data_IF_141280905391
#
_entry.id   IF_141280905391
#
_cell.length_a   1.000
_cell.length_b   1.000
_cell.length_c   1.000
_cell.angle_alpha   90.00
_cell.angle_beta   90.00
_cell.angle_gamma   90.00
#
_symmetry.space_group_name_H-M   'P 1'
#
loop_
_entity.id
_entity.type
_entity.pdbx_description
1 polymer ?
#
# COMPACT_ATOMS: atom_id res chain seq x y z
N UNK A 1 7.54 32.52 3.10
CA UNK A 1 7.34 31.32 3.80
C UNK A 1 7.03 29.80 2.42
N UNK A 2 8.03 29.12 1.74
CA UNK A 2 7.75 28.40 1.25
C UNK A 2 6.19 27.48 1.22
N UNK A 3 5.31 27.01 0.28
CA UNK A 3 4.25 26.05 0.55
C UNK A 3 4.69 24.69 0.98
N UNK A 4 4.86 24.16 2.10
CA UNK A 4 5.09 22.67 2.18
C UNK A 4 3.61 21.80 1.24
N UNK A 5 4.10 21.75 0.44
CA UNK A 5 2.89 20.68 -0.38
C UNK A 5 2.68 19.43 0.33
N UNK A 6 1.76 18.96 1.26
CA UNK A 6 1.60 17.93 1.32
C UNK A 6 0.74 16.98 0.67
N UNK A 7 1.39 16.03 0.36
CA UNK A 7 1.19 15.08 -1.10
C UNK A 7 -0.22 14.12 -0.03
N UNK A 8 0.17 13.31 1.23
CA UNK A 8 -0.76 12.60 2.00
C UNK A 8 -2.19 13.09 1.58
N UNK A 9 -2.86 14.03 1.83
CA UNK A 9 -4.51 14.21 0.87
C UNK A 9 -4.39 13.69 -0.08
N UNK A 10 -3.80 13.82 -1.50
CA UNK A 10 -4.23 13.30 -2.40
C UNK A 10 -4.66 12.24 -2.64
N UNK A 11 -3.64 11.42 -1.93
CA UNK A 11 -3.85 9.68 -1.90
C UNK A 11 -5.20 9.02 -1.15
N UNK A 12 -5.14 10.44 0.00
CA UNK A 12 -6.19 9.69 0.92
C UNK A 12 -7.86 10.14 -0.27
N UNK A 13 -7.76 11.14 -1.19
CA UNK A 13 -8.45 11.44 -2.03
C UNK A 13 -9.17 9.93 -3.00
N UNK A 14 -7.80 10.17 -3.65
CA UNK A 14 -8.00 9.20 -4.58
C UNK A 14 -8.14 7.59 -4.07
N UNK A 15 -7.47 7.26 -2.67
CA UNK A 15 -8.34 5.87 -2.08
C UNK A 15 -9.72 6.10 -1.89
N UNK A 16 -10.50 7.63 -1.39
CA UNK A 16 -11.88 7.64 -0.99
C UNK A 16 -12.75 7.10 -2.56
N UNK A 17 -11.62 8.19 -3.65
CA UNK A 17 -12.79 8.05 -5.07
C UNK A 17 -12.64 6.34 -5.69
N UNK A 18 -11.89 5.54 -5.48
CA UNK A 18 -11.43 4.42 -5.90
C UNK A 18 -12.77 3.12 -4.29
N UNK A 19 -12.41 3.56 -3.42
CA UNK A 19 -13.44 2.74 -2.45
C UNK A 19 -14.58 3.09 -2.52
N UNK A 20 -15.37 3.83 -3.32
CA UNK A 20 -16.87 4.62 -3.35
C UNK A 20 -17.36 3.65 -4.12
N UNK A 21 -18.78 2.86 -3.34
CA UNK A 21 -19.10 1.81 -3.67
C UNK A 21 -18.86 0.60 -3.19
N UNK A 22 -17.97 0.67 -2.67
CA UNK A 22 -17.34 -0.91 -1.76
C UNK A 22 -17.27 -0.81 -0.45
N UNK A 23 -17.60 -1.79 0.04
CA UNK A 23 -17.14 -2.31 1.60
C UNK A 23 -16.36 -1.06 2.67
N UNK A 24 -15.15 -1.04 1.60
CA UNK A 24 -14.17 -0.12 2.33
C UNK A 24 -14.22 0.98 2.22
N UNK A 25 -15.06 1.77 1.45
CA UNK A 25 -15.48 2.81 1.51
C UNK A 25 -16.38 3.19 3.16
N UNK A 26 -16.65 2.31 3.77
CA UNK A 26 -17.34 2.46 4.86
C UNK A 26 -16.33 2.64 5.88
N UNK A 27 -15.28 2.09 5.80
CA UNK A 27 -14.34 2.36 7.01
C UNK A 27 -13.38 2.99 6.39
N UNK A 28 -13.18 3.62 5.22
CA UNK A 28 -12.02 4.38 5.03
C UNK A 28 -12.03 5.91 6.00
N UNK A 29 -13.32 6.21 6.87
CA UNK A 29 -12.82 7.33 8.02
C UNK A 29 -12.03 7.31 8.70
N UNK A 30 -12.02 5.54 9.37
CA UNK A 30 -10.58 5.19 10.05
C UNK A 30 -9.76 5.21 9.69
N UNK A 31 -9.27 5.27 8.31
CA UNK A 31 -7.74 5.62 7.68
C UNK A 31 -7.62 6.96 7.59
N UNK A 32 -8.11 7.82 8.22
CA UNK A 32 -7.83 9.33 8.94
C UNK A 32 -6.61 9.01 9.79
N UNK A 33 -7.02 8.10 10.95
CA UNK A 33 -6.71 8.20 12.01
C UNK A 33 -4.88 7.76 11.86
N UNK A 34 -4.36 7.39 10.83
CA UNK A 34 -3.16 7.02 9.90
C UNK A 34 -2.45 8.24 9.88
N UNK A 35 -3.23 8.89 9.56
CA UNK A 35 -2.62 10.81 8.87
C UNK A 35 -1.76 11.08 10.47
N UNK A 36 -2.73 10.99 11.96
CA UNK A 36 -1.95 11.60 13.11
C UNK A 36 -0.94 10.29 13.34
N UNK A 37 -1.24 9.01 13.56
CA UNK A 37 -0.20 7.74 13.64
C UNK A 37 -0.21 6.66 12.88
N UNK A 38 0.97 6.31 12.57
CA UNK A 38 1.59 5.26 11.71
C UNK A 38 1.28 3.79 12.10
N UNK A 39 1.35 3.60 13.24
CA UNK A 39 0.80 2.26 13.56
C UNK A 39 -0.36 2.32 13.35
N UNK A 40 -1.81 3.11 13.55
CA UNK A 40 -3.16 3.05 13.79
C UNK A 40 -3.15 2.91 11.78
N UNK A 41 -2.17 3.88 11.21
CA UNK A 41 -2.36 3.51 9.56
C UNK A 41 -1.97 2.09 9.04
N UNK A 42 -1.18 1.72 9.69
CA UNK A 42 -0.88 -0.07 9.52
C UNK A 42 -1.36 -1.11 9.46
N UNK A 43 -1.85 -0.52 10.87
CA UNK A 43 -3.23 -1.54 11.62
C UNK A 43 -4.14 -1.47 10.85
N UNK A 44 -4.86 -0.24 10.81
CA UNK A 44 -5.92 -0.38 9.19
C UNK A 44 -5.68 -1.09 8.14
N UNK A 45 -4.39 -0.64 7.19
CA UNK A 45 -4.15 -1.17 6.40
C UNK A 45 -3.83 -2.92 6.23
N UNK A 46 -3.73 -3.48 7.26
CA UNK A 46 -3.58 -4.83 7.23
C UNK A 46 -4.99 -5.46 7.70
N UNK A 47 -6.21 -4.27 8.39
CA UNK A 47 -7.64 -4.79 8.27
C UNK A 47 -8.02 -4.76 6.84
N UNK A 48 -7.69 -3.60 6.24
CA UNK A 48 -8.08 -3.49 4.44
C UNK A 48 -7.89 -4.26 3.97
N UNK A 49 -6.27 -4.84 3.42
CA UNK A 49 -5.90 -5.56 2.79
C UNK A 49 -6.96 -6.99 3.14
N UNK A 50 -7.48 -7.44 4.48
CA UNK A 50 -7.97 -8.60 4.82
C UNK A 50 -9.33 -8.49 4.14
N UNK A 51 -9.94 -7.15 4.21
CA UNK A 51 -11.19 -6.62 3.72
C UNK A 51 -11.50 -7.41 1.87
N UNK A 52 -9.84 -6.96 1.40
CA UNK A 52 -10.05 -6.86 -0.15
C UNK A 52 -10.12 -7.88 -0.41
N UNK A 53 -9.17 -9.08 0.51
CA UNK A 53 -9.53 -10.35 -0.10
C UNK A 53 -10.94 -11.25 0.49
N UNK A 54 -11.33 -10.76 1.86
CA UNK A 54 -12.50 -11.49 2.13
C UNK A 54 -13.56 -11.29 0.99
N UNK A 55 -13.80 -9.99 0.30
CA UNK A 55 -14.35 -9.62 -0.25
C UNK A 55 -14.25 -10.08 -1.49
N UNK A 56 -13.13 -10.45 -1.89
CA UNK A 56 -12.30 -11.64 -3.43
C UNK A 56 -12.27 -9.54 -4.22
N UNK A 57 -12.48 -8.57 -3.86
CA UNK A 57 -11.80 -7.61 -4.83
C UNK A 57 -10.95 -8.11 -5.35
N UNK A 58 -10.23 -8.78 -6.18
CA UNK A 58 -8.79 -9.09 -6.84
C UNK A 58 -8.64 -8.27 -7.82
N UNK A 59 -7.56 -8.75 -8.69
CA UNK A 59 -7.57 -8.28 -10.18
C UNK A 59 -6.43 -6.77 -9.86
N UNK A 60 -6.47 -5.97 -10.80
CA UNK A 60 -5.85 -5.05 -10.41
C UNK A 60 -6.42 -3.84 -9.81
N UNK A 61 -7.78 -3.91 -9.49
CA UNK A 61 -9.01 -3.07 -9.01
C UNK A 61 -8.82 -3.07 -7.20
N UNK A 62 -8.47 -3.97 -6.55
CA UNK A 62 -7.89 -4.67 -5.34
C UNK A 62 -6.19 -3.87 -5.44
N UNK A 63 -5.43 -4.61 -6.41
CA UNK A 63 -3.91 -3.66 -6.19
C UNK A 63 -4.07 -2.56 -6.28
N UNK A 64 -4.74 -1.80 -7.07
CA UNK A 64 -4.68 -0.07 -7.05
C UNK A 64 -5.51 0.30 -5.61
N UNK A 65 -6.47 -0.34 -5.34
CA UNK A 65 -6.70 -0.34 -3.67
C UNK A 65 -6.20 -0.30 -2.54
N UNK A 66 -5.33 -1.35 -2.43
CA UNK A 66 -4.03 -1.61 -1.32
C UNK A 66 -2.74 -0.72 -1.75
N UNK A 67 -2.39 -0.26 -2.89
CA UNK A 67 -1.37 0.52 -3.44
C UNK A 67 -1.86 2.00 -2.85
N UNK A 68 -2.92 2.54 -3.28
CA UNK A 68 -3.21 3.81 -2.41
C UNK A 68 -3.02 3.75 -1.57
N UNK A 69 -4.12 3.18 -0.21
CA UNK A 69 -3.99 2.86 0.70
C UNK A 69 -2.45 3.27 1.50
N UNK A 70 -1.26 2.34 0.93
CA UNK A 70 -0.13 2.12 1.51
C UNK A 70 0.48 3.28 0.86
N UNK A 71 0.04 4.19 -0.76
CA UNK A 71 0.69 5.54 -0.55
C UNK A 71 0.08 6.41 0.26
N UNK A 72 -1.06 6.50 0.52
CA UNK A 72 -1.31 7.78 1.41
C UNK A 72 -0.95 7.31 2.90
N UNK A 73 -0.50 6.39 4.12
CA UNK A 73 -0.30 6.12 5.12
C UNK A 73 1.38 6.29 5.64
N UNK A 74 2.46 5.78 3.59
CA UNK A 74 3.37 6.23 4.25
C UNK A 74 3.79 7.54 3.80
N UNK A 75 2.83 8.53 2.62
CA UNK A 75 3.14 9.55 2.76
C UNK A 75 2.58 10.74 3.63
N UNK A 76 1.70 9.81 4.58
CA UNK A 76 1.24 10.67 5.78
C UNK A 76 2.42 10.97 6.92
N UNK A 77 3.00 9.87 6.84
CA UNK A 77 4.33 9.21 7.86
C UNK A 77 5.23 10.03 7.06
N UNK A 78 5.90 10.47 5.82
CA UNK A 78 6.52 11.33 5.39
C UNK A 78 6.34 12.86 5.37
N UNK A 79 5.16 13.22 5.52
CA UNK A 79 4.52 14.65 5.51
C UNK A 79 4.84 14.84 7.50
N UNK A 80 4.61 14.08 8.39
CA UNK A 80 5.05 14.03 9.71
C UNK A 80 6.69 14.28 9.63
N UNK A 81 7.12 13.35 9.29
CA UNK A 81 8.61 14.01 9.45
C UNK A 81 9.32 14.84 8.51
N UNK A 82 8.69 15.39 7.60
CA UNK A 82 9.23 16.21 6.61
C UNK A 82 10.44 16.13 5.55
N UNK A 83 9.76 14.48 5.17
CA UNK A 83 10.87 13.97 4.40
C UNK A 83 10.87 14.40 3.01
N UNK A 84 12.79 14.32 2.50
CA UNK A 84 12.69 15.01 1.09
C UNK A 84 11.92 14.21 0.24
N UNK A 85 11.64 14.98 -0.68
CA UNK A 85 10.90 14.76 -2.14
C UNK A 85 11.06 13.48 -2.47
N UNK A 86 12.49 13.26 -2.91
CA UNK A 86 13.12 12.12 -3.23
C UNK A 86 12.32 10.75 -2.58
N UNK A 87 11.93 11.08 -1.48
CA UNK A 87 11.13 9.73 -0.84
C UNK A 87 9.95 9.25 -1.56
N UNK A 88 9.37 10.34 -1.47
CA UNK A 88 7.75 9.98 -2.47
C UNK A 88 7.94 9.50 -3.99
N UNK A 89 9.23 10.13 -4.81
CA UNK A 89 9.43 8.84 -5.83
C UNK A 89 10.14 8.00 -5.92
N UNK A 90 10.71 7.52 -4.90
CA UNK A 90 10.64 5.98 -4.84
C UNK A 90 9.32 5.16 -3.98
N UNK A 91 8.73 5.81 -3.21
CA UNK A 91 7.25 4.89 -2.54
C UNK A 91 6.54 4.76 -4.17
N UNK A 92 6.24 6.18 -4.83
CA UNK A 92 5.41 5.44 -6.45
C UNK A 92 5.98 4.73 -7.13
N UNK A 93 7.79 4.88 -7.49
CA UNK A 93 7.82 3.54 -8.37
C UNK A 93 7.71 2.11 -7.46
N UNK A 94 8.30 2.32 -6.51
CA UNK A 94 8.08 0.56 -5.67
C UNK A 94 6.44 0.41 -6.30
N UNK A 95 5.28 1.64 -5.90
CA UNK A 95 4.35 0.85 -6.38
C UNK A 95 3.82 0.61 -7.53
N UNK A 96 4.28 1.41 -9.18
CA UNK A 96 4.25 1.33 -9.87
C UNK A 96 4.83 0.01 -10.55
N UNK A 97 6.42 -0.69 -9.27
CA UNK A 97 6.80 -2.06 -10.31
C UNK A 97 6.12 -3.21 -9.82
N UNK A 98 4.66 -3.06 -8.62
CA UNK A 98 3.85 -4.34 -7.81
C UNK A 98 2.52 -4.51 -9.40
N UNK A 99 2.42 -3.64 -10.26
CA UNK A 99 2.03 -3.70 -11.45
C UNK A 99 2.28 -4.38 -12.39
N UNK A 100 3.42 -4.92 -13.36
CA UNK A 100 4.27 -5.79 -13.74
C UNK A 100 4.40 -6.98 -12.96
N UNK A 101 4.78 -6.67 -11.95
CA UNK A 101 4.96 -7.97 -10.93
C UNK A 101 3.65 -8.82 -10.99
N UNK A 102 2.57 -8.55 -10.24
CA UNK A 102 1.24 -9.10 -10.70
C UNK A 102 0.81 -9.55 -11.78
N UNK A 103 1.10 -8.78 -13.17
CA UNK A 103 0.89 -9.45 -14.34
C UNK A 103 1.85 -10.47 -14.68
N UNK A 104 2.84 -10.67 -14.33
CA UNK A 104 3.75 -11.97 -14.23
C UNK A 104 3.34 -12.81 -13.76
N UNK A 105 2.86 -12.81 -12.34
CA UNK A 105 2.34 -14.00 -11.36
C UNK A 105 0.64 -14.13 -11.53
N UNK A 106 0.00 -13.02 -12.42
CA UNK A 106 -1.19 -13.77 -12.81
C UNK A 106 -0.71 -14.32 -14.18
N UNK A 107 0.08 -14.41 -14.97
CA UNK A 107 0.32 -14.93 -16.09
C UNK A 107 0.93 -16.25 -16.13
N UNK A 108 1.46 -16.93 -14.85
CA UNK A 108 2.28 -17.70 -14.58
C UNK A 108 1.40 -18.50 -13.26
N UNK A 109 0.53 -18.21 -13.07
CA UNK A 109 -0.05 -18.99 -12.37
C UNK A 109 -1.27 -19.79 -12.65
N UNK A 110 -1.66 -20.43 -13.99
CA UNK A 110 -1.86 -21.31 -14.78
C UNK A 110 -1.05 -22.13 -14.67
N UNK A 111 0.13 -22.30 -14.46
CA UNK A 111 1.38 -23.01 -14.20
C UNK A 111 1.53 -23.83 -13.28
N UNK A 112 1.13 -22.99 -11.93
CA UNK A 112 1.33 -22.69 -10.42
C UNK A 112 0.06 -23.85 -9.98
N UNK A 113 -0.01 -24.63 -9.30
CA UNK A 113 -0.89 -25.43 -8.68
C UNK A 113 -1.86 -24.53 -7.87
N UNK A 114 -3.45 -24.33 -7.95
CA UNK A 114 -3.99 -23.62 -7.23
C UNK A 114 -4.23 -23.04 -5.97
N UNK A 115 -3.07 -22.39 -5.66
CA UNK A 115 -3.01 -21.49 -4.55
C UNK A 115 -3.44 -19.32 -5.09
N UNK A 116 -4.33 -19.23 -4.76
CA UNK A 116 -4.28 -17.98 -5.12
C UNK A 116 -3.63 -17.18 -5.21
N UNK A 117 -3.26 -16.45 -6.58
CA UNK A 117 -2.41 -16.18 -6.53
C UNK A 117 -1.80 -14.68 -6.21
N UNK A 118 -3.11 -14.25 -5.46
CA UNK A 118 -2.88 -12.65 -4.40
C UNK A 118 -2.38 -13.18 -3.40
N UNK A 119 -2.20 -14.31 -2.89
CA UNK A 119 -1.35 -15.26 -1.51
C UNK A 119 -0.24 -15.37 -1.74
N UNK A 120 0.19 -15.65 -3.26
CA UNK A 120 1.81 -16.27 -3.41
C UNK A 120 2.44 -14.67 -3.39
N UNK A 121 1.73 -13.63 -4.32
CA UNK A 121 2.02 -12.20 -4.25
C UNK A 121 2.37 -11.34 -3.16
N UNK A 122 1.58 -11.71 -1.75
CA UNK A 122 1.26 -10.89 -0.70
C UNK A 122 2.49 -11.55 0.18
N UNK A 123 2.73 -12.71 0.13
CA UNK A 123 3.64 -13.61 0.70
C UNK A 123 5.10 -12.90 0.32
N UNK A 124 5.20 -12.88 -0.96
CA UNK A 124 6.52 -12.40 -1.31
C UNK A 124 6.94 -11.12 -0.97
N UNK A 125 5.77 -10.16 -0.77
CA UNK A 125 6.06 -8.95 -0.72
C UNK A 125 5.92 -9.14 0.58
N UNK A 126 5.74 -9.48 1.57
CA UNK A 126 5.92 -9.22 2.94
C UNK A 126 7.55 -10.00 3.18
N UNK A 127 7.57 -10.82 2.23
CA UNK A 127 8.88 -11.46 2.32
C UNK A 127 10.18 -10.17 2.55
N UNK A 128 10.03 -9.66 0.99
CA UNK A 128 10.50 -8.73 0.69
C UNK A 128 10.87 -7.34 1.35
N UNK A 129 9.23 -7.39 2.16
CA UNK A 129 9.30 -5.62 3.30
C UNK A 129 10.31 -6.40 4.32
N UNK A 130 10.19 -7.66 4.85
CA UNK A 130 11.03 -8.30 6.04
C UNK A 130 12.71 -8.11 5.78
N UNK A 131 13.26 -8.60 4.63
CA UNK A 131 14.64 -8.72 3.97
C UNK A 131 15.02 -7.08 4.06
N UNK A 132 13.93 -6.49 3.40
CA UNK A 132 14.16 -4.31 3.44
C UNK A 132 14.74 -3.91 4.68
N UNK A 133 13.93 -4.86 5.82
CA UNK A 133 13.85 -4.21 7.11
C UNK A 133 14.91 -4.73 7.83
N UNK A 134 15.60 -6.08 7.48
CA UNK A 134 16.73 -6.34 8.21
C UNK A 134 17.75 -5.83 7.51
N UNK A 135 17.85 -5.86 6.12
CA UNK A 135 19.20 -4.55 5.99
C UNK A 135 19.17 -3.14 5.90
N UNK A 136 17.98 -2.66 6.38
CA UNK A 136 18.04 -1.66 6.73
C UNK A 136 18.34 -1.36 8.21
N UNK A 137 18.29 -2.25 9.30
CA UNK A 137 18.99 -2.30 10.37
C UNK A 137 20.28 -2.62 10.29
N UNK A 138 20.57 -3.32 9.19
CA UNK A 138 22.48 -3.81 8.81
C UNK A 138 23.35 -2.33 8.82
N UNK A 139 22.87 -1.02 8.50
CA UNK A 139 23.74 -0.32 7.94
C UNK A 139 23.80 0.78 9.14
N UNK A 140 23.37 0.76 9.95
CA UNK A 140 23.62 1.06 11.90
C UNK A 140 24.35 0.22 12.86
N UNK A 141 25.51 -0.21 12.11
CA UNK A 141 26.40 -0.37 13.10
C UNK A 141 28.27 0.32 11.82
#
# INVERSE_FOLDING_TARGET
MKPEIKVSPLFFALFLFLSYGTPLFRTSPIALVGFFSYFFGLLYFTGAVILVMYYKMGGYFGLLLVSTLLLFIESADMDRNRAPWEHYLVLILTIIMVFPTYALIKNLAPIIPPMEVTLIASLILLVLYGISRIIGMGKTK
#
